data_IF_789517979989
#
_entry.id   IF_789517979989
#
_cell.length_a   1.000
_cell.length_b   1.000
_cell.length_c   1.000
_cell.angle_alpha   90.00
_cell.angle_beta   90.00
_cell.angle_gamma   90.00
#
_symmetry.space_group_name_H-M   'P 1'
#
loop_
_entity.id
_entity.type
_entity.pdbx_description
1 polymer ?
#
# COMPACT_ATOMS: atom_id res chain seq x y z
N UNK A 1 3.16 -18.18 0.29
CA UNK A 1 3.16 -17.47 1.38
C UNK A 1 3.36 -16.54 1.45
N UNK A 2 3.02 -15.82 2.11
CA UNK A 2 2.99 -13.98 2.76
C UNK A 2 4.19 -14.45 3.44
N UNK A 3 4.72 -12.97 4.07
CA UNK A 3 5.38 -12.50 4.66
C UNK A 3 5.40 -11.39 5.55
N UNK A 4 5.28 -11.64 6.99
CA UNK A 4 5.26 -10.01 7.91
C UNK A 4 6.62 -9.81 8.07
N UNK A 5 6.73 -8.82 7.73
CA UNK A 5 8.37 -8.06 7.85
C UNK A 5 8.29 -7.30 8.76
N UNK A 6 9.06 -7.17 9.66
CA UNK A 6 8.89 -6.15 11.27
C UNK A 6 9.63 -5.19 10.84
N UNK A 7 9.06 -4.01 11.41
CA UNK A 7 9.35 -2.14 11.46
C UNK A 7 10.77 -2.15 11.72
N UNK A 8 11.86 -2.75 12.34
CA UNK A 8 12.95 -2.83 12.28
C UNK A 8 13.77 -3.52 10.82
N UNK A 9 13.56 -4.07 10.14
CA UNK A 9 14.09 -4.78 8.67
C UNK A 9 14.71 -3.93 8.27
N UNK A 10 16.13 -4.39 8.14
CA UNK A 10 17.09 -3.35 7.74
C UNK A 10 17.31 -3.75 6.13
N UNK A 11 16.46 -4.96 5.55
CA UNK A 11 16.04 -4.55 3.82
C UNK A 11 15.40 -3.41 3.24
N UNK A 12 15.75 -3.35 1.77
CA UNK A 12 15.01 -2.40 1.32
C UNK A 12 13.41 -2.99 0.74
N UNK A 13 12.50 -2.08 0.75
CA UNK A 13 11.52 -2.86 -0.33
C UNK A 13 11.46 -3.30 -1.63
N UNK A 14 12.38 -3.37 -2.42
CA UNK A 14 12.80 -3.83 -3.69
C UNK A 14 13.61 -5.42 -3.25
N UNK A 15 14.39 -5.07 -2.15
CA UNK A 15 15.15 -6.44 -2.02
C UNK A 15 14.10 -7.59 -1.72
N UNK A 16 13.21 -7.16 -0.81
CA UNK A 16 11.84 -7.69 -0.24
C UNK A 16 11.04 -8.63 -1.53
N UNK A 17 10.73 -7.64 -2.11
CA UNK A 17 10.08 -7.89 -3.02
C UNK A 17 10.57 -9.12 -4.51
N UNK A 18 11.79 -8.51 -4.80
CA UNK A 18 12.38 -9.82 -5.38
C UNK A 18 12.42 -11.15 -4.75
N UNK A 19 12.74 -10.87 -3.71
CA UNK A 19 12.82 -12.00 -3.08
C UNK A 19 11.69 -13.32 -2.90
N UNK A 20 10.90 -12.36 -2.85
CA UNK A 20 9.48 -12.45 -2.60
C UNK A 20 8.89 -13.32 -4.17
N UNK A 21 9.06 -12.17 -5.18
CA UNK A 21 8.82 -12.75 -6.57
C UNK A 21 9.65 -14.30 -6.90
N UNK A 22 10.97 -13.90 -6.40
CA UNK A 22 11.80 -15.11 -6.83
C UNK A 22 11.25 -16.89 -6.28
N UNK A 23 10.53 -16.69 -4.81
CA UNK A 23 10.18 -17.39 -3.84
C UNK A 23 8.24 -17.97 -4.60
N UNK A 24 7.99 -17.29 -4.91
CA UNK A 24 6.20 -16.93 -4.89
C UNK A 24 5.89 -16.57 -7.47
N UNK A 25 6.72 -17.41 -7.52
CA UNK A 25 6.36 -17.32 -9.27
C UNK A 25 4.95 -17.20 -9.56
N UNK A 26 4.14 -18.28 -8.92
CA UNK A 26 2.57 -18.07 -9.38
C UNK A 26 1.91 -17.62 -8.73
N UNK A 27 2.49 -16.84 -8.20
CA UNK A 27 1.24 -15.84 -7.76
C UNK A 27 1.96 -14.63 -6.38
N UNK A 28 2.75 -13.90 -6.49
CA UNK A 28 3.57 -12.80 -6.43
C UNK A 28 2.47 -11.81 -5.51
N UNK A 29 1.22 -12.17 -6.12
CA UNK A 29 0.84 -10.37 -5.89
C UNK A 29 -0.24 -10.79 -4.54
N UNK A 30 -0.84 -11.78 -4.97
CA UNK A 30 -2.04 -12.63 -3.88
C UNK A 30 -1.14 -12.78 -2.65
N UNK A 31 0.10 -13.45 -2.17
CA UNK A 31 0.66 -13.52 -1.44
C UNK A 31 1.77 -12.21 -0.86
N UNK A 32 1.45 -10.68 -1.23
CA UNK A 32 2.50 -9.66 -1.29
C UNK A 32 2.90 -9.63 0.33
N UNK A 33 4.16 -9.52 0.40
CA UNK A 33 4.99 -9.83 2.13
C UNK A 33 4.01 -7.47 2.42
N UNK A 34 3.96 -7.87 3.89
CA UNK A 34 3.12 -6.51 4.65
C UNK A 34 4.39 -6.59 5.78
N UNK A 35 4.39 -5.34 5.75
CA UNK A 35 5.74 -4.95 6.83
C UNK A 35 4.66 -4.25 7.70
N UNK A 36 5.10 -4.41 8.98
CA UNK A 36 4.08 -4.28 10.09
C UNK A 36 4.63 -3.03 11.13
N UNK A 37 3.75 -1.91 11.60
CA UNK A 37 4.24 -0.72 12.76
C UNK A 37 3.09 -0.95 13.38
N UNK A 38 3.46 -1.58 14.59
CA UNK A 38 2.10 -2.04 15.61
C UNK A 38 1.13 -2.47 15.20
N UNK A 39 -0.10 -2.14 15.25
CA UNK A 39 -1.06 -2.41 14.52
C UNK A 39 -1.42 -2.26 12.89
N UNK A 40 -0.61 -1.62 12.65
CA UNK A 40 -0.68 -1.05 11.29
C UNK A 40 0.12 -2.32 10.08
N UNK A 41 -0.51 -2.71 9.09
CA UNK A 41 -0.35 -3.40 8.01
C UNK A 41 -0.24 -2.83 6.98
N UNK A 42 0.99 -2.67 6.21
CA UNK A 42 1.03 -1.92 4.96
C UNK A 42 2.22 -2.99 3.83
N UNK A 43 1.38 -3.25 2.50
CA UNK A 43 1.83 -3.84 1.57
C UNK A 43 3.45 -3.40 1.23
N UNK A 44 4.63 -3.87 1.09
CA UNK A 44 5.67 -3.79 0.69
C UNK A 44 5.44 -2.95 -1.01
N UNK A 45 4.84 -3.20 -1.66
CA UNK A 45 4.22 -3.15 -3.01
C UNK A 45 2.73 -3.22 -3.47
N UNK A 46 2.40 -3.05 -4.29
CA UNK A 46 1.49 -3.31 -4.92
C UNK A 46 0.51 -5.00 -4.37
N UNK A 47 -0.91 -4.98 -3.93
CA UNK A 47 -1.82 -5.86 -3.66
C UNK A 47 -2.31 -6.26 -5.08
N UNK A 48 -3.02 -7.29 -4.26
CA UNK A 48 -3.97 -7.71 -5.61
C UNK A 48 -5.37 -7.83 -4.72
N UNK A 49 -6.97 -8.11 -6.01
CA UNK A 49 -7.71 -8.20 -4.94
C UNK A 49 -7.96 -9.21 -3.54
N UNK A 50 -7.02 -10.21 -3.52
CA UNK A 50 -7.11 -11.35 -2.91
C UNK A 50 -5.78 -11.41 -1.61
N UNK A 51 -4.81 -10.26 -1.58
CA UNK A 51 -4.11 -10.15 -0.64
C UNK A 51 -4.31 -9.54 0.53
N UNK A 52 -5.04 -8.52 0.95
CA UNK A 52 -5.58 -7.94 2.02
C UNK A 52 -7.07 -9.31 3.02
N UNK A 53 -7.71 -9.52 1.96
CA UNK A 53 -8.40 -11.07 2.58
C UNK A 53 -7.34 -11.76 2.82
N UNK A 54 -6.77 -11.99 2.58
CA UNK A 54 -5.67 -13.49 2.91
C UNK A 54 -4.82 -13.30 4.71
N UNK A 55 -4.60 -11.99 4.66
CA UNK A 55 -3.79 -11.18 5.67
C UNK A 55 -4.72 -10.94 7.00
N UNK A 56 -5.96 -10.86 6.58
CA UNK A 56 -6.94 -10.90 7.71
C UNK A 56 -7.39 -12.26 7.76
N UNK A 57 -7.85 -13.11 7.29
CA UNK A 57 -7.49 -14.35 7.65
C UNK A 57 -6.65 -14.92 8.83
N UNK A 58 -5.36 -14.78 8.19
CA UNK A 58 -4.44 -15.15 9.12
C UNK A 58 -4.40 -14.39 10.60
N UNK A 59 -4.66 -13.48 10.54
CA UNK A 59 -4.92 -12.38 11.19
C UNK A 59 -5.74 -12.99 12.27
N UNK A 60 -6.85 -13.14 12.13
CA UNK A 60 -8.37 -13.63 12.38
C UNK A 60 -7.71 -15.17 13.51
N UNK A 61 -6.48 -15.91 13.01
CA UNK A 61 -6.43 -16.78 13.12
C UNK A 61 -5.48 -16.80 14.36
N UNK A 62 -4.79 -15.57 14.46
CA UNK A 62 -4.19 -14.92 15.61
C UNK A 62 -4.93 -14.23 16.44
N UNK A 63 -6.32 -14.16 16.65
CA UNK A 63 -7.03 -14.06 17.77
C UNK A 63 -7.40 -12.32 17.24
N UNK A 64 -7.13 -11.65 15.97
CA UNK A 64 -7.66 -10.40 15.90
C UNK A 64 -9.14 -10.29 15.27
N UNK A 65 -9.97 -9.14 16.07
CA UNK A 65 -11.36 -9.61 15.56
C UNK A 65 -11.77 -8.10 14.96
N UNK A 66 -10.77 -6.85 14.77
CA UNK A 66 -11.37 -5.71 14.31
C UNK A 66 -10.18 -5.44 13.21
N UNK A 67 -10.92 -4.90 11.98
CA UNK A 67 -9.54 -4.49 10.91
C UNK A 67 -10.10 -3.28 10.61
N UNK A 68 -9.62 -2.17 10.08
CA UNK A 68 -9.95 -1.26 8.97
C UNK A 68 -9.37 -1.38 8.09
N UNK A 69 -9.72 -1.58 6.76
CA UNK A 69 -8.86 -1.44 5.54
C UNK A 69 -9.52 -0.34 4.52
N UNK A 70 -7.90 0.45 4.38
CA UNK A 70 -7.94 1.60 3.88
C UNK A 70 -7.66 0.95 2.38
N UNK A 71 -8.68 1.77 1.52
CA UNK A 71 -8.89 0.76 -0.13
C UNK A 71 -9.48 1.64 -0.89
N UNK A 72 -9.87 1.58 -2.14
CA UNK A 72 -10.29 2.34 -3.48
C UNK A 72 -9.44 3.42 -4.30
N UNK A 73 -7.60 2.80 -4.37
CA UNK A 73 -6.63 3.95 -4.82
C UNK A 73 -5.90 2.67 -5.28
N UNK A 74 -5.87 2.75 -6.54
CA UNK A 74 -5.08 2.24 -7.71
C UNK A 74 -4.05 2.54 -8.55
N UNK A 75 -3.38 3.86 -7.83
CA UNK A 75 -2.13 4.49 -8.37
C UNK A 75 -0.92 4.52 -7.95
N UNK A 76 -0.28 3.55 -8.71
CA UNK A 76 1.76 3.01 -8.55
C UNK A 76 2.15 3.12 -7.20
N UNK A 77 3.35 2.41 -6.70
CA UNK A 77 3.62 1.83 -6.41
C UNK A 77 4.91 3.00 -5.84
N UNK A 78 4.90 4.55 -6.49
CA UNK A 78 5.99 5.48 -6.19
C UNK A 78 5.06 6.78 -4.87
N UNK A 79 4.30 6.38 -4.74
CA UNK A 79 3.73 7.41 -3.11
C UNK A 79 2.10 8.18 -3.65
N UNK A 80 2.27 9.27 -2.80
CA UNK A 80 1.12 9.87 -2.93
C UNK A 80 1.14 11.44 -4.26
N UNK A 81 0.56 11.28 -5.52
CA UNK A 81 0.93 12.44 -6.13
C UNK A 81 -0.33 13.35 -5.77
N UNK A 82 0.26 14.61 -5.34
CA UNK A 82 -0.33 16.15 -5.06
C UNK A 82 -0.88 16.82 -5.73
N UNK A 83 -1.72 17.47 -6.01
CA UNK A 83 -2.15 18.58 -7.05
C UNK A 83 -1.28 19.75 -6.63
N UNK A 84 -0.54 20.58 -7.52
CA UNK A 84 0.72 21.66 -6.88
C UNK A 84 0.35 22.78 -6.82
N UNK A 85 -1.17 22.54 -7.03
CA UNK A 85 -2.09 24.11 -6.64
C UNK A 85 -3.04 23.85 -5.62
N UNK A 86 -3.64 22.64 -5.26
CA UNK A 86 -4.24 22.48 -4.26
C UNK A 86 -4.19 21.56 -2.76
N UNK A 87 -2.87 21.06 -2.92
CA UNK A 87 -2.38 19.92 -1.76
C UNK A 87 -2.89 18.97 -1.10
N UNK A 88 -3.76 18.74 -2.27
CA UNK A 88 -4.75 17.68 -2.29
C UNK A 88 -4.09 16.17 -3.31
N UNK A 89 -4.48 15.15 -3.13
CA UNK A 89 -4.12 14.03 -3.47
C UNK A 89 -5.23 14.45 -5.43
N UNK A 90 -4.06 13.83 -5.90
CA UNK A 90 -4.17 14.09 -7.54
C UNK A 90 -5.35 13.00 -7.55
N UNK A 91 -6.93 13.40 -8.05
CA UNK A 91 -7.95 12.59 -8.74
C UNK A 91 -7.41 12.14 -10.11
N UNK A 92 -6.71 12.46 -10.59
CA UNK A 92 -6.39 12.27 -12.27
C UNK A 92 -5.47 10.55 -12.31
N UNK A 93 -4.93 10.22 -10.92
CA UNK A 93 -3.83 9.12 -11.48
C UNK A 93 -4.29 8.23 -10.58
N UNK A 94 -5.53 8.46 -9.85
CA UNK A 94 -6.02 7.19 -8.75
C UNK A 94 -7.51 6.50 -8.19
N UNK A 95 -7.77 7.40 -9.24
CA UNK A 95 -9.66 6.78 -9.16
C UNK A 95 -10.10 5.74 -9.87
N UNK A 96 -9.84 4.38 -9.65
CA UNK A 96 -10.72 3.67 -10.11
C UNK A 96 -11.84 2.96 -9.20
N UNK A 97 -13.54 3.55 -9.03
CA UNK A 97 -14.11 3.07 -7.98
C UNK A 97 -13.98 1.72 -7.76
N UNK A 98 -14.34 0.68 -8.82
CA UNK A 98 -14.54 -0.21 -8.88
C UNK A 98 -14.04 -1.58 -7.88
N UNK A 99 -12.71 -0.70 -7.27
CA UNK A 99 -11.87 -1.95 -6.64
C UNK A 99 -11.88 -1.69 -5.37
N UNK A 100 -12.62 -0.64 -4.64
CA UNK A 100 -13.08 -0.38 -3.50
C UNK A 100 -14.52 -0.70 -3.85
N UNK A 101 -15.76 -0.96 -4.43
CA UNK A 101 -16.79 -1.94 -4.66
C UNK A 101 -16.10 -3.69 -4.42
N UNK A 102 -15.33 -3.81 -5.13
CA UNK A 102 -15.19 -5.35 -4.82
C UNK A 102 -13.98 -5.28 -3.61
N UNK A 103 -13.44 -4.44 -2.92
CA UNK A 103 -13.51 -4.65 -1.36
C UNK A 103 -14.26 -4.82 -0.32
N UNK A 104 -15.51 -3.84 -0.54
CA UNK A 104 -16.67 -3.83 0.01
C UNK A 104 -16.99 -5.52 0.01
N UNK A 105 -17.26 -6.00 -1.17
CA UNK A 105 -17.93 -7.44 -1.40
C UNK A 105 -16.97 -8.39 -0.85
N UNK A 106 -15.68 -8.57 -0.85
CA UNK A 106 -14.63 -8.85 -0.29
C UNK A 106 -14.76 -9.11 1.39
N UNK A 107 -14.76 -7.62 1.95
CA UNK A 107 -15.51 -7.44 3.47
C UNK A 107 -16.96 -8.03 4.13
N UNK A 108 -17.98 -8.16 3.31
CA UNK A 108 -18.92 -9.25 3.19
C UNK A 108 -18.65 -10.73 3.82
N UNK A 109 -17.60 -11.36 3.07
CA UNK A 109 -16.80 -12.30 3.70
C UNK A 109 -16.55 -12.53 4.93
N UNK A 110 -16.30 -11.36 5.99
CA UNK A 110 -15.72 -10.87 7.26
C UNK A 110 -17.17 -10.50 8.28
N UNK A 111 -18.49 -10.52 7.34
CA UNK A 111 -18.93 -9.95 8.34
C UNK A 111 -18.71 -8.62 9.28
N UNK A 112 -18.82 -8.56 10.57
CA UNK A 112 -18.66 -6.91 10.97
C UNK A 112 -17.47 -6.70 11.54
N UNK A 113 -16.32 -7.66 11.10
CA UNK A 113 -14.47 -7.57 11.40
C UNK A 113 -14.24 -6.44 10.76
N UNK A 114 -14.57 -6.24 9.46
CA UNK A 114 -13.94 -5.30 8.40
C UNK A 114 -14.70 -4.39 8.07
N UNK A 115 -13.99 -3.30 8.46
CA UNK A 115 -14.32 -1.70 7.79
C UNK A 115 -13.84 -1.74 6.79
N UNK A 116 -14.07 -1.06 5.57
CA UNK A 116 -13.32 -0.60 4.31
C UNK A 116 -13.50 0.73 4.51
N UNK A 117 -12.74 1.58 4.08
CA UNK A 117 -12.72 2.96 3.92
C UNK A 117 -12.34 3.43 2.60
N UNK A 118 -12.84 4.04 2.11
CA UNK A 118 -12.65 4.58 0.49
C UNK A 118 -11.64 5.80 0.81
N UNK A 119 -10.40 5.79 0.04
CA UNK A 119 -9.26 6.74 -0.33
C UNK A 119 -8.88 7.39 -0.90
N UNK A 120 -9.72 6.48 -1.95
CA UNK A 120 -9.58 6.73 -3.64
C UNK A 120 -10.48 8.04 -3.97
N UNK A 121 -11.52 8.31 -3.97
CA UNK A 121 -12.69 9.42 -3.92
C UNK A 121 -13.12 10.16 -2.69
N UNK A 122 -12.51 9.48 -1.20
CA UNK A 122 -13.24 10.42 -0.43
C UNK A 122 -12.55 11.85 0.39
N UNK A 123 -12.97 12.89 0.45
CA UNK A 123 -12.60 13.73 0.57
C UNK A 123 -12.26 13.60 2.02
N UNK A 124 -12.69 13.14 2.88
CA UNK A 124 -12.44 12.74 4.31
C UNK A 124 -10.93 11.97 4.23
N UNK A 125 -10.31 11.29 3.34
CA UNK A 125 -8.66 10.61 3.17
C UNK A 125 -7.86 11.52 1.84
N UNK A 126 -8.63 12.40 1.63
CA UNK A 126 -7.84 13.18 0.07
C UNK A 126 -6.33 14.12 0.93
N UNK A 127 -5.97 13.78 1.79
CA UNK A 127 -4.86 14.35 2.13
C UNK A 127 -3.80 13.36 3.23
N UNK A 128 -2.51 13.46 3.34
CA UNK A 128 -1.59 12.55 4.03
C UNK A 128 -1.89 12.90 5.63
N UNK A 129 -1.77 13.97 5.90
CA UNK A 129 -2.68 14.37 6.91
C UNK A 129 -3.76 14.24 7.55
N UNK A 130 -5.06 14.32 6.69
CA UNK A 130 -6.05 13.40 7.16
C UNK A 130 -6.09 11.92 6.76
N UNK A 131 -5.22 10.74 6.38
CA UNK A 131 -5.16 9.89 6.10
C UNK A 131 -4.75 9.34 7.20
N UNK A 132 -3.44 10.08 7.75
CA UNK A 132 -3.00 9.87 9.18
C UNK A 132 -3.81 9.73 10.54
N UNK A 133 -4.91 10.50 10.31
CA UNK A 133 -5.67 11.52 11.60
C UNK A 133 -6.61 9.97 11.70
N UNK A 134 -6.96 9.30 10.30
CA UNK A 134 -8.07 8.55 10.03
C UNK A 134 -7.64 7.13 10.76
N UNK A 135 -6.40 7.18 10.92
CA UNK A 135 -5.32 5.64 10.47
C UNK A 135 -4.92 5.72 12.41
N UNK A 136 -4.61 6.77 12.79
CA UNK A 136 -4.58 6.91 14.65
C UNK A 136 -5.69 6.30 15.19
N UNK A 137 -7.11 6.96 14.64
CA UNK A 137 -8.16 6.99 15.26
C UNK A 137 -8.45 5.64 14.70
N UNK A 138 -8.53 4.57 13.77
CA UNK A 138 -8.49 3.55 13.41
C UNK A 138 -7.45 2.64 14.41
N UNK A 139 -6.62 2.55 14.59
CA UNK A 139 -5.91 2.02 15.25
C UNK A 139 -6.00 2.09 16.92
N UNK A 140 -7.14 2.73 17.03
CA UNK A 140 -7.37 2.70 19.00
C UNK A 140 -8.44 1.33 18.86
N UNK A 141 -8.95 0.68 17.79
CA UNK A 141 -10.14 -0.06 17.65
C UNK A 141 -9.64 -1.19 16.97
N UNK A 142 -8.55 -1.63 16.71
CA UNK A 142 -8.16 -2.80 16.00
C UNK A 142 -7.01 -2.06 15.12
N UNK A 143 -7.02 -3.63 13.80
CA UNK A 143 -5.75 -3.83 13.06
C UNK A 143 -5.86 -3.01 11.78
N UNK A 144 -5.24 -1.96 11.59
CA UNK A 144 -4.98 -0.86 10.14
C UNK A 144 -4.44 -1.71 9.00
N UNK A 145 -5.19 -1.56 7.84
CA UNK A 145 -4.12 -2.21 6.51
C UNK A 145 -4.44 -1.50 5.60
N UNK A 146 -3.02 -1.02 4.81
CA UNK A 146 -3.00 -0.27 4.18
C UNK A 146 -3.24 -1.25 2.31
N UNK A 147 -4.12 -1.15 1.92
CA UNK A 147 -4.23 -2.12 0.92
C UNK A 147 -4.09 -1.14 -0.91
N UNK A 148 -3.44 -2.07 -1.78
CA UNK A 148 -3.55 -1.81 -2.77
C UNK A 148 -2.15 -1.08 -3.49
N UNK A 149 -2.62 0.64 -3.79
CA UNK A 149 -1.34 1.18 -4.13
C UNK A 149 -1.23 2.12 -2.70
N UNK A 150 -2.27 1.63 -1.71
CA UNK A 150 -1.43 2.24 -0.15
C UNK A 150 -0.72 1.30 0.08
N UNK A 151 0.81 1.61 0.60
CA UNK A 151 1.76 0.51 0.77
C UNK A 151 2.50 1.25 1.49
N UNK A 152 3.91 1.03 2.25
CA UNK A 152 4.44 1.56 2.33
C UNK A 152 4.87 3.01 2.16
N UNK A 153 4.90 3.43 1.21
CA UNK A 153 4.60 4.85 0.39
C UNK A 153 3.73 5.70 0.70
N UNK A 154 2.95 5.42 1.44
CA UNK A 154 1.84 5.97 1.52
C UNK A 154 1.93 7.48 1.94
N UNK A 155 2.68 7.55 2.78
CA UNK A 155 3.00 9.08 3.07
C UNK A 155 3.54 9.75 2.58
N UNK A 156 4.28 8.97 1.77
CA UNK A 156 5.35 9.61 0.67
C UNK A 156 5.03 10.51 -0.48
N UNK A 157 4.49 12.26 -0.91
CA UNK A 157 3.93 12.92 -1.44
C UNK A 157 4.91 13.31 -2.29
N UNK A 158 4.21 13.68 -3.90
CA UNK A 158 4.99 14.09 -5.19
C UNK A 158 4.07 14.37 -6.05
N UNK A 159 4.77 15.81 -6.18
CA UNK A 159 3.65 16.89 -7.56
C UNK A 159 2.96 15.80 -8.31
N UNK A 160 2.38 16.19 -9.00
CA UNK A 160 1.06 15.78 -10.18
C UNK A 160 2.21 15.25 -11.79
N UNK A 161 2.74 16.14 -11.85
CA UNK A 161 4.08 16.33 -12.97
C UNK A 161 4.95 15.52 -12.89
N UNK A 162 5.84 15.36 -11.87
CA UNK A 162 6.42 14.27 -11.46
C UNK A 162 5.94 12.89 -11.21
N UNK A 163 5.02 12.89 -11.03
CA UNK A 163 3.87 11.45 -11.17
C UNK A 163 3.52 11.44 -13.03
N UNK A 164 3.39 12.46 -13.40
CA UNK A 164 2.82 12.09 -15.06
C UNK A 164 4.36 11.15 -15.80
N UNK A 165 5.62 11.90 -15.68
CA UNK A 165 6.80 11.45 -15.82
C UNK A 165 6.65 10.05 -15.88
N UNK A 166 6.53 9.45 -14.48
CA UNK A 166 6.87 7.94 -14.19
C UNK A 166 5.93 7.13 -14.78
N UNK A 167 4.42 7.47 -14.54
CA UNK A 167 3.76 7.05 -15.21
C UNK A 167 3.56 6.44 -16.31
N UNK A 168 3.86 7.48 -17.71
CA UNK A 168 3.88 7.10 -18.81
C UNK A 168 5.52 6.65 -19.16
N UNK A 169 6.50 6.29 -18.58
CA UNK A 169 7.05 5.40 -19.15
C UNK A 169 7.26 3.98 -18.98
N UNK A 170 7.44 3.96 -20.19
CA UNK A 170 7.50 2.29 -20.80
C UNK A 170 8.60 1.60 -20.54
N UNK A 171 8.38 0.40 -19.62
CA UNK A 171 9.97 -0.20 -19.05
C UNK A 171 9.82 -1.36 -19.67
N UNK A 172 10.56 -1.70 -20.75
CA UNK A 172 10.73 -2.91 -20.54
C UNK A 172 12.37 -3.49 -20.22
N UNK A 173 12.07 -5.11 -19.52
CA UNK A 173 12.89 -5.32 -19.22
C UNK A 173 14.42 -5.81 -20.65
N UNK A 174 15.61 -6.41 -19.92
CA UNK A 174 16.52 -6.92 -21.13
C UNK A 174 16.21 -8.19 -21.82
N UNK A 175 15.28 -8.74 -21.62
CA UNK A 175 14.18 -10.17 -21.89
C UNK A 175 13.21 -9.71 -23.03
N UNK A 176 13.12 -8.21 -23.03
CA UNK A 176 11.91 -8.06 -23.99
C UNK A 176 10.93 -8.23 -23.61
N UNK A 177 10.44 -8.75 -21.82
CA UNK A 177 8.93 -8.49 -20.98
C UNK A 177 8.51 -7.08 -20.90
N UNK A 178 7.48 -6.60 -21.19
CA UNK A 178 7.04 -5.26 -20.81
C UNK A 178 6.54 -5.55 -19.24
N UNK A 179 7.51 -5.29 -18.37
CA UNK A 179 7.38 -4.60 -16.57
C UNK A 179 5.67 -4.27 -16.61
N UNK A 180 5.22 -4.91 -16.16
CA UNK A 180 3.90 -4.11 -15.42
C UNK A 180 4.19 -3.26 -14.68
N UNK A 181 5.14 -2.03 -14.40
CA UNK A 181 4.91 -1.10 -13.15
C UNK A 181 5.79 -2.04 -11.75
N UNK A 182 6.41 -3.35 -12.07
CA UNK A 182 7.12 -3.88 -11.05
C UNK A 182 8.22 -2.80 -10.72
N UNK A 183 8.75 -1.92 -10.04
CA UNK A 183 9.99 -1.09 -9.86
C UNK A 183 10.41 -0.10 -10.11
N UNK A 184 10.29 -0.48 -11.78
CA UNK A 184 10.60 0.37 -12.69
C UNK A 184 10.47 2.18 -12.80
N UNK A 185 11.04 2.94 -12.34
CA UNK A 185 11.25 4.51 -12.50
C UNK A 185 10.14 5.33 -12.25
N UNK A 186 10.66 5.36 -10.43
CA UNK A 186 10.38 7.18 -10.27
C UNK A 186 11.72 7.36 -8.98
N UNK A 187 11.50 8.05 -8.83
CA UNK A 187 12.25 9.29 -7.80
C UNK A 187 12.12 8.04 -6.48
N UNK A 188 11.41 7.06 -5.92
CA UNK A 188 11.41 6.25 -5.14
C UNK A 188 12.48 5.12 -5.06
N UNK A 189 13.36 5.07 -6.52
CA UNK A 189 14.35 4.19 -6.38
C UNK A 189 15.48 4.69 -5.64
N UNK A 190 15.44 5.93 -5.47
CA UNK A 190 16.29 6.42 -4.72
C UNK A 190 16.13 6.00 -3.09
N UNK A 191 14.83 6.29 -2.71
CA UNK A 191 14.76 6.45 -1.44
C UNK A 191 14.49 4.57 -1.41
N UNK A 192 14.62 3.83 -2.50
CA UNK A 192 14.29 1.82 -2.45
C UNK A 192 15.32 1.66 -1.83
N UNK A 193 16.64 2.29 -1.72
CA UNK A 193 18.09 1.84 -0.84
C UNK A 193 17.62 2.15 0.55
N UNK A 194 16.57 3.04 0.87
CA UNK A 194 16.41 2.89 2.17
C UNK A 194 15.85 1.88 2.98
N UNK A 195 16.18 1.31 4.09
CA UNK A 195 15.62 -0.03 4.75
C UNK A 195 14.18 0.48 5.11
N UNK A 196 13.30 -1.10 5.28
CA UNK A 196 12.05 -0.50 6.24
C UNK A 196 12.36 0.20 7.45
N UNK A 197 13.12 -0.29 7.98
CA UNK A 197 13.39 0.58 9.09
C UNK A 197 13.84 1.86 9.32
N UNK A 198 14.26 2.95 7.71
CA UNK A 198 14.57 4.11 7.97
C UNK A 198 12.89 4.86 7.12
N UNK A 199 12.26 3.73 6.19
CA UNK A 199 11.01 4.50 5.82
C UNK A 199 9.97 4.18 7.20
N UNK A 200 9.71 3.18 7.82
CA UNK A 200 8.93 3.47 9.40
C UNK A 200 9.41 4.47 9.99
N UNK A 201 10.70 4.76 10.19
CA UNK A 201 11.35 6.00 10.82
C UNK A 201 10.55 7.27 10.45
N UNK A 202 10.94 7.20 9.06
CA UNK A 202 10.35 9.24 8.68
C UNK A 202 9.12 9.32 8.39
N UNK A 203 8.42 7.74 8.09
CA UNK A 203 7.31 8.49 7.82
C UNK A 203 6.07 7.70 8.58
N UNK A 204 6.22 6.86 9.36
CA UNK A 204 4.98 6.02 10.16
C UNK A 204 5.20 6.28 12.04
N UNK A 205 7.04 7.10 12.39
CA UNK A 205 6.94 7.33 13.50
C UNK A 205 6.00 7.90 14.59
N UNK A 206 4.76 8.06 14.11
CA UNK A 206 3.57 8.44 14.77
C UNK A 206 2.57 7.51 15.12
N UNK A 207 2.78 6.16 14.44
CA UNK A 207 2.44 5.05 14.66
C UNK A 207 2.81 4.43 16.41
N UNK A 208 1.48 3.99 16.94
CA UNK A 208 2.55 3.62 18.53
C UNK A 208 3.27 2.19 17.93
#
# INVERSE_FOLDING_TARGET
MFEIIPKNDQRAPLALMENHIKNNVADPWTTCPWVKVGNLYMSVTQTSDSSWPTLVTYLQSQGQTRFTVFSGRHGTQAGQAVSESKGFLSSQYVLDKIFYQNDVKAAAKFGNAVTVVDVGSNPQTATTAILQANTKQALASGVVIYAWCHSLFSMMDHSAVLYSGIYNKKVVNKDGIRMRNYAVESRALWLSNLTVAQLVTDWYSWVP
#
